data_IF_869909490906
#
_entry.id   IF_869909490906
#
_cell.length_a   1.000
_cell.length_b   1.000
_cell.length_c   1.000
_cell.angle_alpha   90.00
_cell.angle_beta   90.00
_cell.angle_gamma   90.00
#
_symmetry.space_group_name_H-M   'P 1'
#
loop_
_entity.id
_entity.type
_entity.pdbx_description
1 polymer ?
#
# COMPACT_ATOMS: atom_id res chain seq x y z
N UNK A 1 -30.48 -5.34 -6.51
CA UNK A 1 -29.31 -6.22 -6.88
C UNK A 1 -28.13 -6.31 -5.88
N UNK A 2 -27.52 -4.92 -6.15
CA UNK A 2 -26.73 -4.52 -5.00
C UNK A 2 -26.36 -5.76 -3.99
N UNK A 3 -27.31 -5.14 -3.20
CA UNK A 3 -27.08 -6.20 -1.60
C UNK A 3 -26.93 -7.64 -2.08
N UNK A 4 -27.51 -8.36 -2.87
CA UNK A 4 -27.37 -9.67 -3.41
C UNK A 4 -26.04 -9.92 -3.45
N UNK A 5 -25.82 -8.82 -4.77
CA UNK A 5 -23.84 -8.92 -5.26
C UNK A 5 -23.21 -8.70 -3.42
N UNK A 6 -23.41 -7.33 -3.29
CA UNK A 6 -22.19 -7.43 -1.56
C UNK A 6 -22.19 -8.88 -0.81
N UNK A 7 -23.61 -9.11 -0.50
CA UNK A 7 -23.75 -10.42 0.46
C UNK A 7 -23.04 -11.69 -0.38
N UNK A 8 -23.15 -11.36 -1.71
CA UNK A 8 -22.30 -12.93 -2.76
C UNK A 8 -20.74 -13.15 -2.21
N UNK A 9 -20.38 -11.37 -2.90
CA UNK A 9 -18.71 -11.13 -2.25
C UNK A 9 -18.51 -11.12 -0.89
N UNK A 10 -18.93 -11.39 -0.02
CA UNK A 10 -18.69 -11.10 1.66
C UNK A 10 -18.75 -12.47 1.82
N UNK A 11 -19.82 -13.22 1.18
CA UNK A 11 -19.67 -15.01 1.60
C UNK A 11 -18.20 -15.40 0.97
N UNK A 12 -18.48 -15.12 -0.24
CA UNK A 12 -17.09 -15.63 -1.01
C UNK A 12 -15.57 -14.70 -0.53
N UNK A 13 -15.53 -13.93 0.41
CA UNK A 13 -14.59 -13.55 1.12
C UNK A 13 -14.27 -14.52 2.98
N UNK A 14 -15.26 -14.87 3.20
CA UNK A 14 -15.52 -15.91 4.78
C UNK A 14 -15.13 -17.15 3.56
N UNK A 15 -15.17 -17.51 2.63
CA UNK A 15 -14.91 -18.69 2.02
C UNK A 15 -13.41 -18.86 1.55
N UNK A 16 -13.19 -17.60 1.40
CA UNK A 16 -11.62 -17.23 0.80
C UNK A 16 -11.01 -17.42 2.40
N UNK A 17 -10.89 -16.39 3.27
CA UNK A 17 -10.60 -16.53 4.44
C UNK A 17 -10.68 -17.97 5.01
N UNK A 18 -11.55 -18.83 5.05
CA UNK A 18 -11.72 -20.02 5.64
C UNK A 18 -10.64 -20.93 5.14
N UNK A 19 -10.16 -21.19 3.67
CA UNK A 19 -9.14 -21.24 2.80
C UNK A 19 -8.20 -21.29 2.83
N UNK A 20 -7.85 -19.85 3.33
CA UNK A 20 -6.20 -19.18 3.75
C UNK A 20 -5.95 -20.24 4.74
N UNK A 21 -6.79 -20.05 6.02
CA UNK A 21 -6.05 -20.56 6.99
C UNK A 21 -6.13 -22.68 6.95
N UNK A 22 -6.62 -23.09 5.94
CA UNK A 22 -6.78 -24.72 5.77
C UNK A 22 -5.66 -25.13 4.67
N UNK A 23 -4.67 -23.81 4.03
CA UNK A 23 -3.93 -24.24 2.84
C UNK A 23 -2.60 -24.62 3.32
N UNK A 24 -2.25 -25.66 3.45
CA UNK A 24 -1.18 -25.91 4.10
C UNK A 24 0.01 -26.35 3.26
N UNK A 25 -0.01 -25.70 2.33
CA UNK A 25 0.88 -24.91 1.43
C UNK A 25 0.89 -23.45 0.92
N UNK A 26 2.34 -23.00 1.50
CA UNK A 26 2.21 -21.55 1.28
C UNK A 26 1.88 -20.42 0.48
N UNK A 27 2.30 -20.94 -0.75
CA UNK A 27 1.94 -20.90 -2.38
C UNK A 27 0.52 -20.50 -2.35
N UNK A 28 -0.10 -21.16 -2.16
CA UNK A 28 -1.60 -21.71 -2.33
C UNK A 28 -2.02 -20.55 -1.35
N UNK A 29 -1.84 -20.30 -0.24
CA UNK A 29 -2.37 -19.38 0.91
C UNK A 29 -2.16 -17.98 0.31
N UNK A 30 -0.84 -17.48 -0.03
CA UNK A 30 -0.13 -16.35 -0.42
C UNK A 30 -1.32 -15.89 -1.91
N UNK A 31 -1.81 -17.04 -2.61
CA UNK A 31 -2.69 -16.83 -4.13
C UNK A 31 -4.17 -16.55 -3.12
N UNK A 32 -4.35 -17.24 -2.21
CA UNK A 32 -5.82 -16.95 -1.95
C UNK A 32 -5.92 -15.64 -1.12
N UNK A 33 -4.42 -15.24 -0.55
CA UNK A 33 -4.54 -13.64 0.11
C UNK A 33 -4.58 -12.82 -0.65
N UNK A 34 -4.20 -12.92 -2.35
CA UNK A 34 -3.94 -11.66 -3.37
C UNK A 34 -5.93 -11.87 -3.57
N UNK A 35 -6.04 -12.93 -3.88
CA UNK A 35 -7.56 -13.31 -4.29
C UNK A 35 -8.78 -12.50 -3.11
N UNK A 36 -8.45 -12.58 -1.83
CA UNK A 36 -8.94 -11.82 -0.54
C UNK A 36 -9.17 -10.57 -0.67
N UNK A 37 -7.79 -9.94 -1.40
CA UNK A 37 -7.73 -8.38 -1.11
C UNK A 37 -8.29 -7.76 -2.33
N UNK A 38 -8.09 -8.60 -3.41
CA UNK A 38 -9.39 -8.32 -4.47
C UNK A 38 -10.78 -8.37 -4.51
N UNK A 39 -11.17 -9.19 -3.92
CA UNK A 39 -12.36 -9.21 -3.24
C UNK A 39 -13.04 -8.10 -1.88
N UNK A 40 -12.03 -7.83 -0.86
CA UNK A 40 -11.82 -6.73 -0.28
C UNK A 40 -12.14 -5.53 -1.17
N UNK A 41 -11.15 -5.17 -2.06
CA UNK A 41 -10.71 -3.44 -3.09
C UNK A 41 -12.45 -3.94 -3.74
N UNK A 42 -13.00 -4.59 -4.29
CA UNK A 42 -14.74 -4.92 -4.87
C UNK A 42 -15.66 -4.11 -3.51
N UNK A 43 -15.46 -5.01 -2.59
CA UNK A 43 -16.49 -4.70 -1.55
C UNK A 43 -16.60 -3.00 -0.77
N UNK A 44 -15.26 -2.35 -0.84
CA UNK A 44 -14.81 -0.81 -1.05
C UNK A 44 -15.44 -0.03 -2.06
N UNK A 45 -15.59 -1.00 -3.24
CA UNK A 45 -15.80 -0.13 -4.62
C UNK A 45 -17.62 -0.38 -4.30
N UNK A 46 -18.01 -1.03 -3.69
CA UNK A 46 -20.00 -0.75 -3.61
C UNK A 46 -19.97 -0.24 -2.25
N UNK A 47 -19.07 -0.05 -1.71
CA UNK A 47 -19.52 1.40 -0.49
C UNK A 47 -19.09 2.33 -0.87
N UNK A 48 -19.13 2.81 -1.98
CA UNK A 48 -18.31 4.35 -2.80
C UNK A 48 -17.30 4.48 -2.02
N UNK A 49 -16.14 3.66 -1.66
CA UNK A 49 -14.97 3.89 -1.01
C UNK A 49 -13.91 3.49 -2.12
N UNK A 50 -14.17 4.48 -3.34
CA UNK A 50 -13.11 4.37 -4.54
C UNK A 50 -11.28 4.27 -3.85
N UNK A 51 -11.64 5.48 -3.45
CA UNK A 51 -9.78 5.52 -3.11
C UNK A 51 -9.33 4.67 -2.25
N UNK A 52 -9.68 4.16 -1.47
CA UNK A 52 -9.39 2.80 -0.84
C UNK A 52 -9.47 1.09 -1.60
N UNK A 53 -10.65 0.81 -1.97
CA UNK A 53 -10.35 0.51 -3.56
C UNK A 53 -9.32 -0.17 -3.77
N UNK A 54 -8.94 1.01 -4.37
CA UNK A 54 -7.78 1.13 -5.78
C UNK A 54 -6.45 1.12 -4.81
N UNK A 55 -6.39 1.49 -3.47
CA UNK A 55 -4.91 1.24 -2.63
C UNK A 55 -5.23 -0.33 -1.79
N UNK A 56 -6.40 -0.90 -1.81
CA UNK A 56 -6.66 -2.56 -1.65
C UNK A 56 -6.04 -3.35 -2.36
N UNK A 57 -6.58 -2.63 -4.09
CA UNK A 57 -6.15 -3.19 -5.28
C UNK A 57 -4.44 -3.21 -5.39
N UNK A 58 -3.71 -2.19 -5.32
CA UNK A 58 -2.22 -1.74 -5.85
C UNK A 58 -1.75 -2.46 -4.46
N UNK A 59 -1.72 -2.45 -3.46
CA UNK A 59 -1.07 -2.66 -2.00
C UNK A 59 -1.17 -4.59 -1.90
N UNK A 60 -2.29 -4.87 -1.44
CA UNK A 60 -3.43 -5.77 -0.93
C UNK A 60 -2.97 -7.04 -2.02
N UNK A 61 -3.39 -6.62 -3.27
CA UNK A 61 -2.74 -7.62 -4.08
C UNK A 61 -1.72 -7.67 -5.20
N UNK A 62 -1.37 -6.72 -5.25
CA UNK A 62 -0.31 -6.54 -6.25
C UNK A 62 0.77 -6.74 -5.25
N UNK A 63 1.27 -5.39 -4.24
CA UNK A 63 2.81 -5.29 -3.85
C UNK A 63 2.99 -6.43 -3.13
N UNK A 64 1.87 -6.44 -2.02
CA UNK A 64 1.92 -7.76 -0.77
C UNK A 64 2.64 -8.83 -0.92
N UNK A 65 1.17 -9.41 -2.28
CA UNK A 65 1.69 -10.54 -2.68
C UNK A 65 3.38 -10.92 -3.28
N UNK A 66 3.47 -10.07 -3.65
CA UNK A 66 4.87 -10.17 -4.35
C UNK A 66 6.05 -10.30 -3.18
N UNK A 67 5.74 -9.73 -2.43
CA UNK A 67 6.76 -9.65 -1.49
C UNK A 67 6.57 -11.20 -0.42
N UNK A 68 5.15 -11.61 -0.37
CA UNK A 68 5.04 -12.78 0.43
C UNK A 68 6.04 -14.15 -0.99
N UNK A 69 5.84 -13.87 -2.22
CA UNK A 69 6.17 -15.01 -2.76
C UNK A 69 7.25 -14.88 -2.88
N UNK A 70 8.11 -13.48 -2.37
CA UNK A 70 9.84 -13.16 -2.80
C UNK A 70 10.25 -14.05 -1.10
N UNK A 71 9.66 -13.38 0.14
CA UNK A 71 9.68 -14.30 1.00
C UNK A 71 9.60 -15.83 1.37
N UNK A 72 8.59 -16.41 0.69
CA UNK A 72 8.85 -18.23 0.23
C UNK A 72 9.75 -18.53 -0.93
N UNK A 73 10.29 -17.48 -1.16
CA UNK A 73 11.71 -18.10 -2.09
C UNK A 73 12.82 -18.14 -1.10
N UNK A 74 12.77 -18.09 -0.06
CA UNK A 74 13.93 -17.79 1.05
C UNK A 74 13.43 -18.54 2.56
N UNK A 75 12.32 -19.58 1.83
CA UNK A 75 11.49 -20.46 3.02
C UNK A 75 10.84 -21.27 2.76
N UNK A 76 10.17 -22.39 3.68
CA UNK A 76 9.84 -23.74 3.36
C UNK A 76 8.03 -23.50 2.40
N UNK A 77 8.08 -24.49 1.26
CA UNK A 77 6.59 -24.70 0.39
C UNK A 77 5.29 -24.53 1.41
N UNK A 78 5.93 -25.51 2.57
CA UNK A 78 4.81 -26.01 3.44
C UNK A 78 4.93 -25.48 4.57
N UNK A 79 3.89 -25.29 5.62
CA UNK A 79 3.53 -25.17 6.98
C UNK A 79 4.67 -25.92 7.65
N UNK A 80 5.05 -25.66 9.28
CA UNK A 80 5.55 -26.69 9.94
C UNK A 80 5.06 -26.85 10.87
N UNK A 81 4.29 -28.45 11.10
CA UNK A 81 3.51 -28.49 12.50
C UNK A 81 4.20 -27.89 13.45
N UNK A 82 3.15 -27.41 13.82
CA UNK A 82 2.97 -26.48 15.62
C UNK A 82 2.43 -27.40 16.59
N UNK A 83 3.50 -28.00 17.67
CA UNK A 83 3.13 -28.90 18.96
C UNK A 83 2.11 -27.89 19.61
N UNK A 84 1.63 -26.68 19.61
CA UNK A 84 0.61 -26.00 20.16
C UNK A 84 -0.51 -26.65 20.24
N UNK A 85 -1.13 -26.48 21.92
CA UNK A 85 -2.43 -26.77 21.52
C UNK A 85 -3.50 -26.23 20.77
N UNK A 86 -3.87 -26.77 20.18
CA UNK A 86 -5.10 -25.89 19.33
C UNK A 86 -6.23 -25.25 20.07
N UNK A 87 -6.68 -25.94 20.94
CA UNK A 87 -7.44 -25.86 21.86
C UNK A 87 -7.14 -23.82 22.56
N UNK A 88 -5.94 -23.84 22.98
CA UNK A 88 -5.66 -22.28 23.09
C UNK A 88 -5.33 -21.61 22.17
N UNK A 89 -5.66 -21.53 20.58
CA UNK A 89 -5.36 -20.83 19.80
C UNK A 89 -6.73 -20.75 19.64
N UNK A 90 -7.91 -21.64 19.35
CA UNK A 90 -9.18 -21.88 18.95
C UNK A 90 -9.83 -20.78 20.14
N UNK A 91 -9.28 -20.77 21.44
CA UNK A 91 -10.07 -20.17 22.32
C UNK A 91 -10.17 -18.41 22.30
N UNK A 92 -8.37 -18.00 21.76
CA UNK A 92 -7.86 -16.69 21.79
C UNK A 92 -8.46 -15.89 20.64
N UNK A 93 -8.81 -17.16 19.51
CA UNK A 93 -9.59 -16.91 17.95
C UNK A 93 -11.19 -16.63 18.84
N UNK A 94 -11.86 -16.98 18.99
CA UNK A 94 -13.24 -17.08 19.47
C UNK A 94 -13.42 -16.19 20.62
N UNK A 95 -12.69 -16.09 21.32
CA UNK A 95 -12.74 -15.11 22.48
C UNK A 95 -12.58 -13.38 22.18
N UNK A 96 -11.48 -12.83 20.87
CA UNK A 96 -11.21 -12.03 19.75
C UNK A 96 -12.64 -11.78 19.51
N UNK A 97 -13.00 -12.86 18.43
CA UNK A 97 -14.16 -12.72 17.39
C UNK A 97 -15.31 -11.67 18.31
N UNK A 98 -15.79 -12.82 19.57
CA UNK A 98 -16.61 -12.68 20.39
C UNK A 98 -16.26 -11.10 20.88
N UNK A 99 -15.43 -10.41 21.43
CA UNK A 99 -14.95 -9.37 21.52
C UNK A 99 -15.01 -7.84 20.71
N UNK A 100 -14.85 -8.23 19.25
CA UNK A 100 -15.08 -7.68 18.32
C UNK A 100 -16.71 -7.63 18.16
N UNK A 101 -17.44 -8.85 17.78
CA UNK A 101 -18.63 -9.05 17.59
C UNK A 101 -19.60 -8.11 19.14
N UNK A 102 -18.79 -8.45 20.23
CA UNK A 102 -19.72 -7.51 21.12
C UNK A 102 -19.42 -6.10 20.74
N UNK A 103 -18.48 -5.27 20.76
CA UNK A 103 -18.04 -3.90 20.12
C UNK A 103 -18.97 -3.47 18.92
N UNK A 104 -19.18 -4.17 17.72
CA UNK A 104 -19.80 -3.99 16.63
C UNK A 104 -21.34 -3.82 17.33
N UNK A 105 -22.27 -4.12 18.30
CA UNK A 105 -23.76 -4.13 18.79
C UNK A 105 -23.87 -3.01 18.94
N UNK A 106 -23.17 -1.82 19.41
CA UNK A 106 -22.90 -0.23 20.12
C UNK A 106 -22.74 0.25 18.72
N UNK A 107 -22.46 -0.09 17.37
CA UNK A 107 -22.15 0.98 16.67
C UNK A 107 -23.99 1.73 15.71
N UNK A 108 -23.33 2.84 15.23
CA UNK A 108 -24.60 3.27 14.47
C UNK A 108 -24.65 2.26 13.35
N UNK A 109 -26.48 2.04 12.93
CA UNK A 109 -26.52 1.39 11.65
C UNK A 109 -25.63 1.89 10.22
N UNK A 110 -25.43 0.99 9.23
CA UNK A 110 -24.47 1.35 8.02
C UNK A 110 -25.93 2.63 7.55
N UNK A 111 -25.06 3.78 7.15
CA UNK A 111 -25.75 4.44 6.87
C UNK A 111 -27.06 5.56 7.45
N UNK A 112 -27.10 5.31 8.65
CA UNK A 112 -27.71 6.06 9.42
C UNK A 112 -27.92 7.86 9.85
N UNK A 113 -28.34 8.59 9.60
CA UNK A 113 -28.83 10.29 9.64
C UNK A 113 -27.85 9.76 10.77
N UNK A 114 -28.76 9.32 11.89
CA UNK A 114 -28.08 9.92 13.41
C UNK A 114 -26.96 9.64 13.47
N UNK A 115 -25.60 8.96 12.81
CA UNK A 115 -24.44 8.60 13.22
C UNK A 115 -23.98 9.81 13.87
N UNK A 116 -22.52 9.69 14.68
CA UNK A 116 -21.82 10.86 14.92
C UNK A 116 -21.19 11.49 13.50
N UNK A 117 -20.44 10.26 12.64
CA UNK A 117 -20.03 11.00 11.62
C UNK A 117 -21.10 11.66 10.81
N UNK A 118 -21.91 11.80 10.59
CA UNK A 118 -23.39 12.36 9.56
C UNK A 118 -23.70 13.74 10.07
N UNK A 119 -23.56 14.01 11.67
CA UNK A 119 -23.70 15.12 12.34
C UNK A 119 -23.20 16.02 12.42
N UNK A 120 -21.87 15.79 12.67
CA UNK A 120 -20.88 16.95 12.40
C UNK A 120 -19.56 16.94 11.09
N UNK A 121 -19.04 16.02 11.13
CA UNK A 121 -17.52 16.33 10.88
C UNK A 121 -17.45 16.07 8.99
N UNK A 122 -18.21 15.03 8.58
CA UNK A 122 -18.97 14.43 7.38
C UNK A 122 -19.60 15.86 6.55
N UNK A 123 -20.52 16.07 7.07
CA UNK A 123 -21.41 17.32 6.28
C UNK A 123 -20.38 18.53 5.96
N UNK A 124 -19.42 18.64 7.27
CA UNK A 124 -18.57 19.87 7.55
C UNK A 124 -17.23 19.97 5.94
N UNK A 125 -16.99 18.57 5.72
CA UNK A 125 -15.99 18.91 4.92
C UNK A 125 -16.48 18.69 3.60
N UNK A 126 -17.48 18.02 3.58
CA UNK A 126 -18.98 18.25 2.49
C UNK A 126 -18.78 19.78 1.31
N UNK A 127 -19.10 20.38 2.47
CA UNK A 127 -19.68 21.71 2.55
C UNK A 127 -18.75 22.58 2.22
N UNK A 128 -17.46 22.85 3.46
CA UNK A 128 -16.35 23.55 3.03
C UNK A 128 -15.33 23.12 1.93
N UNK A 129 -14.94 21.93 1.40
CA UNK A 129 -14.10 21.45 0.84
C UNK A 129 -13.98 22.52 -0.57
N UNK A 130 -15.06 23.05 -0.97
CA UNK A 130 -15.25 23.28 -2.50
C UNK A 130 -15.09 24.67 -2.05
N UNK A 131 -14.94 25.98 -0.96
CA UNK A 131 -14.79 27.06 -0.92
C UNK A 131 -13.19 27.20 0.10
N UNK A 132 -12.54 25.84 0.46
CA UNK A 132 -11.27 25.90 0.88
C UNK A 132 -10.25 25.39 0.31
N UNK A 133 -10.58 24.46 -0.54
CA UNK A 133 -9.77 23.74 -1.26
C UNK A 133 -9.63 23.74 -2.83
N UNK A 134 -11.12 23.73 -3.14
CA UNK A 134 -11.83 23.62 -4.27
C UNK A 134 -11.11 22.20 -4.94
N UNK A 135 -10.94 20.94 -4.37
CA UNK A 135 -10.81 20.00 -5.14
C UNK A 135 -11.98 19.30 -4.67
N UNK A 136 -12.54 18.34 -5.94
CA UNK A 136 -13.70 17.48 -6.32
C UNK A 136 -13.16 15.97 -4.89
N UNK A 137 -12.40 15.61 -5.18
CA UNK A 137 -12.06 14.69 -4.43
C UNK A 137 -11.84 14.91 -2.63
N UNK A 138 -12.89 14.70 -1.90
CA UNK A 138 -13.19 14.97 -0.61
C UNK A 138 -12.42 14.60 -0.11
N UNK A 139 -11.89 12.34 -0.47
CA UNK A 139 -11.23 11.83 0.10
C UNK A 139 -9.56 12.78 0.50
N UNK A 140 -8.77 13.15 -0.88
CA UNK A 140 -8.04 13.41 -0.91
C UNK A 140 -7.85 15.16 -0.37
N UNK A 141 -8.53 15.98 -0.34
CA UNK A 141 -8.64 17.04 0.66
C UNK A 141 -8.64 16.59 2.13
N UNK A 142 -9.67 15.62 2.11
CA UNK A 142 -8.90 15.45 3.88
C UNK A 142 -7.59 14.66 4.23
N UNK A 143 -7.13 13.80 3.57
CA UNK A 143 -5.97 13.27 3.98
C UNK A 143 -4.85 14.14 3.42
N UNK A 144 -4.91 15.24 2.38
CA UNK A 144 -3.47 15.93 1.88
C UNK A 144 -3.93 17.56 2.94
N UNK A 145 -4.92 17.86 3.41
CA UNK A 145 -5.27 19.09 3.89
C UNK A 145 -5.93 18.86 5.19
N UNK A 146 -6.72 19.09 5.88
CA UNK A 146 -7.68 18.86 6.63
C UNK A 146 -7.22 17.96 7.95
N UNK A 147 -6.67 16.49 7.30
CA UNK A 147 -5.52 15.95 8.48
C UNK A 147 -4.13 15.71 7.84
N UNK A 148 -3.55 16.29 7.16
CA UNK A 148 -2.47 15.96 6.53
C UNK A 148 -1.24 15.61 7.49
N UNK A 149 -1.92 15.72 9.02
CA UNK A 149 -0.56 15.36 10.18
C UNK A 149 -0.61 13.33 10.16
N UNK A 150 -2.23 13.19 10.05
CA UNK A 150 -2.40 12.07 9.74
C UNK A 150 -1.63 10.68 8.57
N UNK A 151 -2.01 11.60 7.57
CA UNK A 151 -0.39 11.28 6.21
C UNK A 151 0.93 11.56 6.68
N UNK A 152 1.17 12.19 7.14
CA UNK A 152 2.49 12.84 7.81
C UNK A 152 3.09 11.71 8.80
N UNK A 153 2.14 10.97 9.52
CA UNK A 153 2.26 9.92 10.43
C UNK A 153 2.19 8.55 9.62
N UNK A 154 1.94 8.38 8.92
CA UNK A 154 1.67 7.19 7.41
C UNK A 154 3.26 7.16 6.87
N UNK A 155 3.76 8.56 6.44
CA UNK A 155 4.77 8.55 5.50
C UNK A 155 5.63 8.02 6.40
N UNK A 156 6.23 8.59 7.57
CA UNK A 156 6.96 8.36 9.08
C UNK A 156 6.74 6.79 9.35
N UNK A 157 5.57 6.17 9.15
CA UNK A 157 5.38 4.66 9.63
C UNK A 157 5.94 3.62 8.50
N UNK A 158 5.74 4.11 7.36
CA UNK A 158 6.67 3.33 5.81
C UNK A 158 8.02 3.57 5.76
N UNK A 159 8.38 5.00 5.92
CA UNK A 159 10.17 5.47 5.92
C UNK A 159 10.58 4.13 7.27
N UNK A 160 9.66 4.19 8.35
CA UNK A 160 10.66 3.38 9.62
C UNK A 160 10.28 2.29 9.23
N UNK A 161 9.25 1.83 8.77
CA UNK A 161 8.75 0.35 8.57
C UNK A 161 10.31 -0.13 7.32
N UNK A 162 10.26 0.61 6.54
CA UNK A 162 11.69 0.40 5.20
C UNK A 162 13.16 0.09 6.06
N UNK A 163 13.16 1.09 6.85
CA UNK A 163 14.29 1.13 7.59
C UNK A 163 14.90 -0.33 8.43
N UNK A 164 13.31 -0.27 9.72
CA UNK A 164 13.37 -1.78 10.23
C UNK A 164 13.68 -2.68 9.37
N UNK A 165 12.96 -3.18 7.82
CA UNK A 165 13.40 -4.14 7.51
C UNK A 165 14.80 -4.78 7.08
N UNK A 166 15.12 -3.32 6.37
CA UNK A 166 15.98 -3.28 5.93
C UNK A 166 17.35 -3.40 6.93
N UNK A 167 17.20 -2.83 8.20
CA UNK A 167 18.35 -3.20 9.30
C UNK A 167 17.92 -5.03 9.73
N UNK A 168 16.91 -5.46 9.67
CA UNK A 168 16.78 -6.67 9.98
C UNK A 168 17.24 -7.97 8.87
N UNK A 169 17.38 -7.13 7.76
CA UNK A 169 17.94 -8.57 6.02
C UNK A 169 19.19 -7.55 5.90
N UNK A 170 20.07 -6.44 6.75
CA UNK A 170 21.50 -6.60 6.34
C UNK A 170 22.22 -7.18 7.73
N UNK A 171 20.98 -7.67 8.66
CA UNK A 171 21.90 -8.80 9.19
C UNK A 171 22.87 -9.76 8.42
N UNK A 172 23.80 -10.40 8.45
CA UNK A 172 25.01 -11.04 7.56
C UNK A 172 24.73 -12.20 8.52
N UNK A 173 24.04 -13.66 7.79
CA UNK A 173 24.37 -14.72 8.40
C UNK A 173 25.77 -15.27 8.50
N UNK A 174 26.24 -15.77 9.15
CA UNK A 174 27.78 -16.64 9.08
C UNK A 174 27.88 -17.70 7.55
N UNK A 175 26.38 -18.38 7.57
CA UNK A 175 26.51 -19.55 6.74
C UNK A 175 26.18 -19.01 5.04
N UNK A 176 26.23 -17.55 4.93
CA UNK A 176 26.26 -17.06 3.74
C UNK A 176 27.48 -17.19 2.95
N UNK A 177 28.48 -17.24 3.77
CA UNK A 177 29.67 -17.53 3.30
C UNK A 177 29.57 -18.83 2.23
N UNK A 178 29.19 -20.08 2.66
CA UNK A 178 28.66 -20.92 2.11
C UNK A 178 28.28 -21.59 1.35
N UNK A 179 27.16 -21.05 0.67
CA UNK A 179 26.49 -21.17 -0.46
C UNK A 179 26.57 -20.35 -1.72
N UNK A 180 27.87 -19.38 -1.82
CA UNK A 180 27.95 -18.80 -3.12
C UNK A 180 29.06 -19.83 -4.14
N UNK A 181 28.57 -21.10 -4.12
CA UNK A 181 29.05 -21.85 -5.17
C UNK A 181 28.47 -22.23 -6.36
N UNK A 182 26.75 -22.19 -5.85
CA UNK A 182 25.77 -22.61 -6.86
C UNK A 182 25.17 -21.60 -7.65
N UNK A 183 24.92 -21.26 -8.97
CA UNK A 183 24.43 -20.20 -9.77
C UNK A 183 23.12 -20.37 -9.13
N UNK A 184 22.51 -18.96 -8.61
CA UNK A 184 21.34 -19.13 -8.20
C UNK A 184 20.25 -19.51 -9.52
N UNK A 185 19.42 -20.56 -9.09
CA UNK A 185 18.19 -20.54 -10.00
C UNK A 185 17.67 -19.26 -10.23
N UNK A 186 17.21 -18.77 -11.27
CA UNK A 186 17.06 -17.46 -11.14
C UNK A 186 15.64 -16.85 -11.06
N UNK A 187 15.73 -16.80 -9.39
CA UNK A 187 13.70 -16.21 -9.42
C UNK A 187 13.68 -15.19 -10.72
N UNK A 188 12.97 -15.30 -11.32
CA UNK A 188 12.38 -14.06 -12.71
C UNK A 188 11.60 -15.28 -13.33
N UNK A 189 10.67 -14.48 -13.95
CA UNK A 189 9.58 -14.89 -15.34
C UNK A 189 10.55 -14.70 -16.61
N UNK A 190 12.24 -14.66 -16.40
CA UNK A 190 12.66 -14.46 -17.71
C UNK A 190 12.89 -15.43 -18.69
N UNK A 191 12.24 -16.62 -18.21
CA UNK A 191 12.48 -18.33 -19.01
C UNK A 191 11.63 -18.65 -19.62
N UNK A 192 10.23 -17.92 -19.03
CA UNK A 192 8.91 -17.56 -19.73
C UNK A 192 8.40 -16.89 -21.25
N UNK A 193 8.62 -17.04 -21.79
CA UNK A 193 8.31 -16.43 -23.28
C UNK A 193 6.90 -15.63 -23.13
N UNK A 194 6.22 -16.14 -22.57
CA UNK A 194 4.46 -15.10 -22.25
C UNK A 194 4.90 -14.04 -21.42
N UNK A 195 4.83 -14.34 -20.14
CA UNK A 195 4.97 -13.63 -19.12
C UNK A 195 6.20 -12.26 -19.27
N UNK A 196 6.91 -13.05 -19.95
CA UNK A 196 8.02 -11.45 -20.91
C UNK A 196 7.69 -10.96 -21.61
N UNK A 197 6.94 -11.50 -22.98
CA UNK A 197 6.45 -10.39 -23.58
C UNK A 197 5.11 -9.41 -23.34
N UNK A 198 4.10 -10.30 -22.43
CA UNK A 198 2.89 -9.93 -21.88
C UNK A 198 3.09 -8.73 -21.17
N UNK A 199 4.39 -9.17 -19.99
CA UNK A 199 4.51 -7.99 -18.66
C UNK A 199 5.74 -6.69 -19.73
N UNK A 200 6.35 -7.36 -20.23
CA UNK A 200 6.89 -6.15 -21.50
C UNK A 200 6.21 -4.96 -22.09
N UNK A 201 4.94 -5.53 -22.23
CA UNK A 201 3.95 -4.40 -22.81
C UNK A 201 3.15 -4.15 -21.81
N UNK A 202 2.98 -4.26 -20.56
CA UNK A 202 1.70 -3.73 -19.32
C UNK A 202 3.30 -2.94 -18.69
N UNK A 203 4.09 -3.26 -18.53
CA UNK A 203 5.21 -2.30 -17.59
C UNK A 203 4.84 -0.82 -18.03
N UNK A 204 5.08 -0.26 -18.80
CA UNK A 204 4.76 1.02 -19.68
C UNK A 204 3.59 1.72 -18.94
N UNK A 205 2.36 1.15 -19.41
CA UNK A 205 0.91 0.97 -19.28
C UNK A 205 0.89 1.25 -17.43
N UNK A 206 1.37 0.78 -17.02
CA UNK A 206 1.74 0.66 -15.23
C UNK A 206 1.63 1.66 -14.87
N UNK A 207 3.31 2.08 -15.14
CA UNK A 207 4.13 3.20 -15.03
C UNK A 207 3.03 4.52 -15.44
N UNK A 208 2.84 4.99 -16.61
CA UNK A 208 1.88 5.75 -17.14
C UNK A 208 -0.14 5.81 -16.52
N UNK A 209 0.25 4.97 -16.01
CA UNK A 209 -1.52 4.88 -14.66
C UNK A 209 -1.16 5.28 -13.35
N UNK A 210 -0.01 5.02 -13.06
CA UNK A 210 0.45 5.20 -11.89
C UNK A 210 1.05 6.79 -11.40
N UNK A 211 1.58 7.37 -12.19
CA UNK A 211 1.49 8.59 -12.92
C UNK A 211 0.32 9.35 -13.18
N UNK A 212 -0.99 8.67 -14.16
CA UNK A 212 -1.87 8.99 -13.74
C UNK A 212 -2.83 9.43 -12.74
N UNK A 213 -2.45 8.00 -11.76
CA UNK A 213 -3.27 8.28 -10.50
C UNK A 213 -2.20 9.39 -9.61
N UNK A 214 -1.23 9.56 -9.29
CA UNK A 214 -0.35 10.77 -9.12
C UNK A 214 -1.11 12.05 -9.14
N UNK A 215 -1.52 12.15 -10.58
CA UNK A 215 -1.61 13.36 -11.50
C UNK A 215 -3.09 14.21 -11.03
N UNK A 216 -3.83 13.01 -11.07
CA UNK A 216 -5.35 12.73 -11.32
C UNK A 216 -6.29 13.01 -9.59
N UNK A 217 -5.39 12.74 -8.94
CA UNK A 217 -6.13 12.66 -7.31
C UNK A 217 -7.27 13.44 -6.59
N UNK A 218 -6.97 14.51 -7.27
CA UNK A 218 -7.64 15.65 -6.86
C UNK A 218 -9.21 15.38 -7.95
N UNK A 219 -9.16 14.61 -9.12
CA UNK A 219 -10.35 14.74 -9.64
C UNK A 219 -11.19 13.39 -9.63
N UNK A 220 -10.12 12.33 -9.23
CA UNK A 220 -10.70 10.69 -9.15
C UNK A 220 -9.74 10.01 -8.44
N UNK A 221 -10.36 8.88 -8.16
CA UNK A 221 -9.61 7.80 -6.80
C UNK A 221 -8.53 7.86 -7.34
N UNK A 222 -7.27 8.06 -5.95
CA UNK A 222 -6.12 8.40 -6.67
C UNK A 222 -5.21 9.01 -5.62
N UNK A 223 -4.14 9.51 -5.54
CA UNK A 223 -3.18 9.99 -4.25
C UNK A 223 -1.67 9.85 -4.59
N UNK A 224 -1.18 9.84 -3.44
CA UNK A 224 0.23 9.65 -3.76
C UNK A 224 0.60 8.22 -3.35
N UNK A 225 0.13 7.63 -1.76
CA UNK A 225 0.29 6.11 -1.58
C UNK A 225 -0.09 4.92 -2.30
N UNK A 226 -0.91 4.98 -2.94
CA UNK A 226 -1.83 3.90 -4.36
C UNK A 226 -0.94 4.25 -5.76
N UNK A 227 -0.72 5.71 -5.93
CA UNK A 227 0.37 5.85 -7.26
C UNK A 227 1.92 5.41 -6.92
N UNK A 228 2.30 5.64 -5.58
CA UNK A 228 3.87 5.27 -5.30
C UNK A 228 3.61 3.44 -5.42
N UNK A 229 2.86 3.32 -5.14
CA UNK A 229 2.73 1.23 -4.92
C UNK A 229 2.17 1.08 -6.29
N UNK A 230 1.91 1.82 -7.23
CA UNK A 230 1.27 1.16 -8.46
C UNK A 230 2.64 1.18 -9.53
N UNK A 231 3.46 2.47 -9.38
CA UNK A 231 4.93 2.58 -9.82
C UNK A 231 5.79 1.21 -9.50
N UNK A 232 6.11 0.93 -8.20
CA UNK A 232 6.77 0.53 -7.49
C UNK A 232 6.45 -0.97 -8.14
N UNK A 233 5.50 -1.48 -8.07
CA UNK A 233 4.57 -2.77 -8.82
C UNK A 233 4.74 -3.11 -9.87
N UNK A 234 5.09 -1.54 -10.97
CA UNK A 234 5.38 -1.94 -12.43
C UNK A 234 6.88 -1.83 -12.33
N UNK A 235 7.84 -1.29 -11.46
CA UNK A 235 9.46 -1.29 -11.86
C UNK A 235 9.55 -3.10 -10.85
N UNK A 236 8.87 -3.67 -10.04
CA UNK A 236 9.00 -5.17 -9.51
C UNK A 236 8.48 -5.61 -10.64
N UNK A 237 7.56 -5.41 -11.04
CA UNK A 237 7.14 -6.50 -12.15
C UNK A 237 8.45 -6.19 -13.84
N UNK A 238 9.04 -4.96 -14.10
CA UNK A 238 10.12 -5.03 -15.11
C UNK A 238 11.43 -6.12 -14.07
N UNK A 239 11.46 -5.76 -12.89
CA UNK A 239 12.58 -6.52 -12.09
C UNK A 239 12.62 -8.07 -11.96
N UNK A 240 11.10 -8.57 -12.49
CA UNK A 240 10.76 -9.99 -12.38
C UNK A 240 11.06 -10.41 -13.95
N UNK A 241 10.87 -9.86 -14.90
CA UNK A 241 10.77 -10.29 -16.46
C UNK A 241 12.32 -9.64 -16.78
N UNK A 242 13.14 -9.12 -16.75
CA UNK A 242 14.56 -8.24 -16.94
C UNK A 242 15.66 -8.53 -15.76
N UNK A 243 14.98 -9.34 -14.78
CA UNK A 243 16.27 -9.81 -13.47
C UNK A 243 16.59 -8.79 -12.69
N UNK A 244 17.39 -8.60 -11.66
CA UNK A 244 17.58 -7.98 -10.88
C UNK A 244 18.79 -6.93 -11.39
N UNK A 245 19.84 -7.56 -11.57
CA UNK A 245 21.04 -6.65 -12.11
C UNK A 245 20.27 -5.83 -13.37
N UNK A 246 19.83 -5.86 -14.11
CA UNK A 246 19.22 -5.06 -14.87
C UNK A 246 17.58 -3.76 -14.18
N UNK A 247 17.48 -4.09 -13.10
CA UNK A 247 16.45 -3.62 -12.63
C UNK A 247 17.61 -2.17 -11.48
N UNK A 248 18.37 -2.78 -11.09
CA UNK A 248 19.46 -1.80 -10.01
C UNK A 248 20.27 -0.80 -11.10
N UNK A 249 20.39 -1.37 -12.32
CA UNK A 249 20.81 -0.34 -13.19
C UNK A 249 19.52 0.49 -13.65
N UNK A 250 19.05 0.49 -13.50
CA UNK A 250 17.60 1.45 -13.59
C UNK A 250 17.77 1.60 -12.38
N UNK A 251 16.98 1.53 -11.46
CA UNK A 251 16.95 2.06 -9.74
C UNK A 251 18.17 1.33 -9.09
N UNK A 252 19.11 2.21 -8.79
CA UNK A 252 20.34 1.61 -7.47
C UNK A 252 19.32 2.35 -6.28
N UNK A 253 20.73 0.73 -5.61
CA UNK A 253 19.45 0.94 -4.09
C UNK A 253 20.47 2.14 -3.52
N UNK A 254 21.09 3.39 -4.04
CA UNK A 254 21.37 4.60 -3.43
C UNK A 254 20.34 5.75 -3.72
N UNK A 255 19.87 5.76 -5.13
CA UNK A 255 18.15 6.12 -5.13
C UNK A 255 17.12 5.62 -4.45
N UNK A 256 17.01 4.26 -4.51
CA UNK A 256 16.20 3.97 -3.84
C UNK A 256 15.88 4.78 -2.50
N UNK A 257 16.97 4.70 -1.67
CA UNK A 257 17.03 5.29 -0.36
C UNK A 257 17.01 7.01 -0.29
N UNK A 258 17.25 7.39 -1.58
CA UNK A 258 17.10 9.03 -1.98
C UNK A 258 15.34 8.99 -1.79
N UNK A 259 15.07 8.28 -2.41
CA UNK A 259 13.58 8.33 -2.91
C UNK A 259 12.74 8.38 -1.31
N UNK A 260 13.17 7.20 -0.51
CA UNK A 260 12.38 7.06 0.72
C UNK A 260 12.78 7.97 1.98
N UNK A 261 14.12 8.82 2.00
CA UNK A 261 14.59 9.71 2.68
C UNK A 261 14.02 11.13 2.02
N UNK A 262 14.10 11.42 0.70
CA UNK A 262 13.63 12.55 0.12
C UNK A 262 12.13 12.73 -0.08
N UNK A 263 11.41 11.86 -0.46
CA UNK A 263 10.09 11.99 -0.04
C UNK A 263 9.03 12.46 1.10
N UNK A 264 9.70 11.70 2.42
CA UNK A 264 9.39 12.16 3.70
C UNK A 264 9.70 13.72 3.81
N UNK A 265 11.06 14.18 3.37
CA UNK A 265 11.69 14.97 3.80
C UNK A 265 11.00 16.44 3.17
N UNK A 266 10.85 16.11 1.74
CA UNK A 266 9.76 16.83 0.75
C UNK A 266 7.99 17.12 1.24
N UNK A 267 7.58 15.83 1.96
CA UNK A 267 6.63 16.04 2.72
C UNK A 267 6.74 16.92 4.13
N UNK A 268 7.52 17.18 4.72
CA UNK A 268 8.01 17.58 6.41
C UNK A 268 8.50 18.79 5.69
N UNK A 269 8.99 19.35 4.75
CA UNK A 269 9.96 20.44 3.89
C UNK A 269 8.42 21.69 3.94
N UNK A 270 7.67 20.99 3.03
CA UNK A 270 6.43 21.90 2.56
C UNK A 270 5.65 22.56 4.05
N UNK A 271 5.57 21.67 5.02
CA UNK A 271 5.07 21.94 6.22
C UNK A 271 5.88 23.06 7.15
N UNK A 272 7.48 23.03 6.69
CA UNK A 272 8.26 24.11 7.22
C UNK A 272 8.21 25.30 6.60
N UNK A 273 7.68 25.26 5.33
CA UNK A 273 7.81 26.52 4.11
C UNK A 273 6.93 27.02 4.82
N UNK A 274 5.40 26.57 4.96
CA UNK A 274 4.41 27.61 5.08
C UNK A 274 4.37 28.15 6.82
N UNK A 275 5.66 27.77 7.78
CA UNK A 275 5.60 28.08 8.74
C UNK A 275 6.62 29.47 8.60
N UNK A 276 7.06 29.20 7.86
CA UNK A 276 8.50 30.36 7.20
C UNK A 276 7.67 31.49 6.45
N UNK A 277 6.71 31.24 6.10
CA UNK A 277 5.36 32.44 5.11
C UNK A 277 4.40 32.87 6.07
N UNK A 278 4.21 32.54 7.98
CA UNK A 278 3.62 33.19 8.65
C UNK A 278 2.02 32.01 8.68
N UNK A 279 2.28 30.43 8.09
CA UNK A 279 1.20 30.21 8.40
C UNK A 279 1.28 29.36 9.57
N UNK A 280 0.34 28.09 9.77
CA UNK A 280 0.88 27.13 10.80
C UNK A 280 1.52 26.21 9.81
N UNK A 281 2.03 24.85 10.53
CA UNK A 281 2.67 23.67 9.91
C UNK A 281 1.92 23.07 9.20
N UNK A 282 1.81 22.45 7.86
CA UNK A 282 0.70 22.15 6.51
C UNK A 282 -0.40 23.03 6.57
N UNK A 283 -0.28 24.45 6.77
CA UNK A 283 -1.32 25.21 6.38
C UNK A 283 -0.94 26.20 5.09
N UNK A 284 -1.27 25.52 3.84
CA UNK A 284 -0.87 26.07 2.56
C UNK A 284 -1.69 26.76 2.15
N UNK A 285 -2.32 27.32 2.87
CA UNK A 285 -2.73 28.88 2.35
C UNK A 285 -1.71 29.90 2.43
N UNK A 286 -1.45 29.80 2.47
CA UNK A 286 0.62 31.01 2.59
C UNK A 286 1.06 30.88 1.62
N UNK A 287 1.31 29.39 0.86
CA UNK A 287 1.96 29.14 -0.31
C UNK A 287 2.04 29.95 -1.50
N UNK A 288 0.65 30.81 -1.43
CA UNK A 288 -0.23 31.55 -2.86
C UNK A 288 -0.62 32.80 -2.41
N UNK A 289 -0.26 34.14 -3.44
CA UNK A 289 -1.58 35.12 -3.44
C UNK A 289 -2.94 34.58 -2.91
N UNK A 290 -3.50 33.69 -4.08
CA UNK A 290 -4.78 32.83 -4.20
C UNK A 290 -4.77 31.59 -2.70
N UNK A 291 -5.41 31.70 -1.63
CA UNK A 291 -4.97 30.53 -1.24
C UNK A 291 -5.50 29.57 -0.97
N UNK A 292 -6.61 29.31 -1.87
CA UNK A 292 -6.96 28.23 -2.55
C UNK A 292 -6.26 27.44 -3.38
N UNK A 293 -5.51 28.29 -4.07
CA UNK A 293 -4.42 27.97 -5.44
C UNK A 293 -3.63 27.29 -4.28
N UNK A 294 -3.12 27.97 -3.14
CA UNK A 294 -1.73 27.43 -2.26
C UNK A 294 -2.60 26.16 -1.42
N UNK A 295 -3.08 25.73 -1.05
CA UNK A 295 -4.07 24.43 -0.83
C UNK A 295 -4.09 23.43 -1.93
N UNK A 296 -4.62 23.63 -2.93
CA UNK A 296 -4.24 22.96 -4.73
C UNK A 296 -2.77 22.52 -4.86
N UNK A 297 -2.03 23.43 -4.64
CA UNK A 297 -0.35 23.28 -4.41
C UNK A 297 0.29 22.71 -3.65
N UNK A 298 -0.17 22.76 -2.32
CA UNK A 298 0.21 22.07 -0.72
C UNK A 298 -0.10 20.67 -0.78
N UNK A 299 -1.02 20.20 -1.42
CA UNK A 299 -2.00 19.01 -1.72
C UNK A 299 -0.81 17.76 -2.57
N UNK A 300 -0.73 18.64 -4.12
CA UNK A 300 0.50 18.04 -4.77
C UNK A 300 1.66 17.91 -4.17
N UNK A 301 2.30 18.38 -3.55
CA UNK A 301 3.74 18.57 -3.08
C UNK A 301 3.57 17.26 -2.20
N UNK A 302 2.81 17.39 -1.24
CA UNK A 302 2.65 16.53 -0.26
C UNK A 302 2.76 14.87 -1.34
N UNK A 303 1.79 15.11 -1.84
CA UNK A 303 1.30 13.68 -2.35
C UNK A 303 2.22 12.80 -3.29
N UNK A 304 3.52 14.20 -4.16
CA UNK A 304 4.70 13.73 -4.83
C UNK A 304 5.28 12.94 -3.66
N UNK A 305 5.56 13.71 -2.33
CA UNK A 305 6.53 12.97 -1.14
C UNK A 305 5.87 12.00 -1.00
N UNK A 306 4.46 11.64 -0.69
CA UNK A 306 4.27 10.59 -0.56
C UNK A 306 4.62 9.49 -1.28
N UNK A 307 4.48 9.50 -2.76
CA UNK A 307 4.19 8.94 -3.58
C UNK A 307 5.80 8.21 -3.75
N UNK A 308 6.73 8.96 -3.49
CA UNK A 308 8.09 9.19 -3.79
C UNK A 308 8.81 7.89 -2.72
N UNK A 309 8.44 8.20 -1.47
CA UNK A 309 8.87 7.93 -0.24
C UNK A 309 8.05 6.05 0.07
N UNK A 310 6.69 6.07 -1.06
CA UNK A 310 6.43 4.69 -0.76
C UNK A 310 6.80 3.57 -2.03
N UNK A 311 7.12 4.50 -3.23
CA UNK A 311 7.56 3.79 -4.25
C UNK A 311 9.19 3.66 -3.98
N UNK A 312 9.60 4.34 -3.32
CA UNK A 312 11.24 4.21 -3.08
C UNK A 312 11.15 2.77 -1.77
N UNK A 313 10.41 2.87 -0.86
CA UNK A 313 10.52 2.00 0.40
C UNK A 313 10.22 0.55 0.01
N UNK A 314 8.79 0.18 -1.34
CA UNK A 314 8.55 -1.10 -1.47
C UNK A 314 9.65 -1.85 -2.61
N UNK A 315 10.42 -0.58 -3.56
CA UNK A 315 11.20 -1.08 -4.34
C UNK A 315 12.65 -1.66 -3.09
N UNK A 316 12.63 -0.74 -2.17
CA UNK A 316 13.74 -0.93 -1.33
C UNK A 316 13.53 -2.41 -0.50
N UNK A 317 12.66 -2.50 0.06
CA UNK A 317 12.08 -4.01 0.48
C UNK A 317 11.79 -5.19 -0.20
N UNK A 318 11.52 -5.05 -1.70
CA UNK A 318 11.27 -6.26 -2.54
C UNK A 318 13.10 -6.52 -2.62
N UNK A 319 13.91 -5.73 -3.41
CA UNK A 319 15.59 -5.63 -3.83
C UNK A 319 16.03 -6.27 -2.19
N UNK A 320 15.64 -6.10 -0.75
CA UNK A 320 16.15 -6.50 0.21
C UNK A 320 16.42 -8.55 0.50
N UNK A 321 15.09 -8.82 -0.47
CA UNK A 321 14.48 -10.01 -0.26
C UNK A 321 14.91 -10.50 -1.38
N UNK A 322 15.11 -10.00 -2.92
CA UNK A 322 15.41 -10.77 -3.52
C UNK A 322 17.13 -11.11 -3.75
N UNK A 323 17.38 -9.78 -3.09
CA UNK A 323 19.05 -10.13 -3.24
C UNK A 323 19.53 -11.09 -2.19
N UNK A 324 18.51 -12.12 -1.86
CA UNK A 324 19.29 -13.38 -1.05
C UNK A 324 18.77 -14.28 -1.66
N UNK A 325 19.98 -14.82 -1.18
CA UNK A 325 20.37 -16.69 -1.86
C UNK A 325 19.57 -17.43 -1.99
N UNK A 326 18.92 -18.16 -2.62
CA UNK A 326 18.19 -19.40 -1.82
C UNK A 326 18.92 -20.59 -1.05
N UNK A 327 18.47 -20.81 -0.08
CA UNK A 327 18.91 -22.05 0.45
C UNK A 327 18.75 -22.91 -0.32
#
# INVERSE_FOLDING_TARGET
>A
MIIIFAVFLLTLLVITAIAIVRAENLFVAVMLMAIFSLLMAANFFILDAADVALTEAAIGAGVTTVIFLGALSLTAENEKKVELSRGVAMSIVTATTLLLIYATFEKPKLGDPEAPVHQHVAPWYLSETPKLIDIPNVVTAVLGSFRAYDTLGEVFVVFTACIGVLFLLSAKNPADKQSRRTPPESIGLRHHLIPKVVGRLLFPFIVLFGLYVQFHGEYGPGGGFQAGAIIATGIILFALLEGEKTALAAVPHSVMMAMVAGGALLYTMVGVVTMFMGGNFLDYSVLSSNPVFGQQMGIILIEAGVGITVCGALLAIFHAFAARENY
#
